data_IF_085617796584
#
_entry.id   IF_085617796584
#
_cell.length_a   1.000
_cell.length_b   1.000
_cell.length_c   1.000
_cell.angle_alpha   90.00
_cell.angle_beta   90.00
_cell.angle_gamma   90.00
#
_symmetry.space_group_name_H-M   'P 1'
#
loop_
_entity.id
_entity.type
_entity.pdbx_description
1 polymer ?
#
# COMPACT_ATOMS: atom_id res chain seq x y z
N UNK A 1 9.88 -11.76 -13.42
CA UNK A 1 9.59 -13.22 -13.53
C UNK A 1 10.49 -13.94 -14.25
N UNK A 2 11.38 -13.50 -15.06
CA UNK A 2 12.40 -14.90 -15.68
C UNK A 2 13.95 -14.30 -15.10
N UNK A 3 13.84 -12.84 -14.48
CA UNK A 3 15.18 -12.68 -13.79
C UNK A 3 15.29 -12.87 -12.29
N UNK A 4 13.95 -12.55 -11.78
CA UNK A 4 14.01 -12.99 -10.21
C UNK A 4 14.49 -14.60 -10.32
N UNK A 5 13.77 -15.56 -11.05
CA UNK A 5 14.27 -16.88 -11.14
C UNK A 5 15.70 -17.09 -10.84
N UNK A 6 16.42 -16.43 -11.81
CA UNK A 6 17.85 -16.55 -12.07
C UNK A 6 18.19 -16.02 -10.96
N UNK A 7 18.06 -15.17 -10.77
CA UNK A 7 18.70 -13.88 -8.94
C UNK A 7 19.05 -14.90 -7.68
N UNK A 8 17.52 -15.54 -7.71
CA UNK A 8 17.27 -16.59 -6.34
C UNK A 8 19.17 -18.07 -6.24
N UNK A 9 18.98 -18.35 -7.37
CA UNK A 9 20.07 -19.11 -7.40
C UNK A 9 21.35 -18.95 -7.62
N UNK A 10 21.64 -17.53 -7.17
CA UNK A 10 23.17 -17.14 -7.59
C UNK A 10 23.43 -16.68 -6.36
N UNK A 11 24.84 -16.38 -5.88
CA UNK A 11 25.52 -15.70 -4.39
C UNK A 11 25.33 -14.19 -4.64
N UNK A 12 25.84 -13.10 -3.33
CA UNK A 12 25.27 -12.19 -4.10
C UNK A 12 26.23 -11.46 -4.59
N UNK A 13 27.45 -12.39 -4.77
CA UNK A 13 28.44 -11.08 -5.54
C UNK A 13 28.21 -11.61 -7.07
N UNK A 14 27.48 -13.20 -7.45
CA UNK A 14 27.31 -13.59 -8.12
C UNK A 14 25.89 -12.38 -9.13
N UNK A 15 24.81 -12.22 -8.39
CA UNK A 15 23.88 -11.07 -8.53
C UNK A 15 24.13 -9.92 -8.90
N UNK A 16 25.09 -9.22 -8.25
CA UNK A 16 25.57 -7.82 -8.54
C UNK A 16 26.34 -7.69 -10.06
N UNK A 17 26.61 -8.87 -10.57
CA UNK A 17 27.71 -9.35 -11.82
C UNK A 17 26.70 -9.37 -12.66
N UNK A 18 25.56 -10.04 -12.43
CA UNK A 18 24.46 -10.79 -13.65
C UNK A 18 23.70 -9.10 -13.52
N UNK A 19 23.38 -8.75 -12.70
CA UNK A 19 22.38 -7.25 -12.79
C UNK A 19 23.24 -6.34 -13.70
N UNK A 20 24.45 -6.26 -13.16
CA UNK A 20 25.15 -5.72 -13.93
C UNK A 20 25.22 -5.38 -15.83
N UNK A 21 25.28 -6.98 -16.24
CA UNK A 21 25.46 -7.51 -17.15
C UNK A 21 23.87 -7.45 -18.02
N UNK A 22 22.75 -7.51 -17.22
CA UNK A 22 21.50 -7.24 -18.12
C UNK A 22 22.14 -5.97 -17.77
N UNK A 23 22.00 -4.90 -17.31
CA UNK A 23 22.00 -3.19 -17.62
C UNK A 23 22.90 -2.58 -18.53
N UNK A 24 24.07 -3.39 -19.28
CA UNK A 24 24.79 -3.59 -20.25
C UNK A 24 24.22 -3.69 -21.48
N UNK A 25 23.49 -4.48 -21.34
CA UNK A 25 22.42 -5.50 -22.56
C UNK A 25 21.13 -4.37 -22.22
N UNK A 26 20.92 -3.65 -21.74
CA UNK A 26 19.79 -2.80 -21.98
C UNK A 26 18.59 -2.73 -21.12
N UNK A 27 18.17 -3.70 -20.36
CA UNK A 27 17.18 -3.56 -19.61
C UNK A 27 17.95 -3.09 -18.50
N UNK A 28 16.46 -2.47 -18.36
CA UNK A 28 16.23 -1.17 -17.09
C UNK A 28 15.84 -2.12 -15.71
N UNK A 29 16.89 -1.47 -14.81
CA UNK A 29 16.73 -1.67 -13.01
C UNK A 29 15.26 -2.08 -12.63
N UNK A 30 13.95 -1.11 -12.99
CA UNK A 30 12.87 -0.68 -13.23
C UNK A 30 12.51 -2.32 -13.46
N UNK A 31 12.57 -2.64 -14.26
CA UNK A 31 11.82 -4.22 -15.17
C UNK A 31 12.98 -5.59 -14.13
N UNK A 32 13.88 -5.15 -13.88
CA UNK A 32 14.14 -6.01 -12.40
C UNK A 32 13.93 -6.29 -11.72
N UNK A 33 13.92 -4.83 -10.94
CA UNK A 33 12.62 -4.74 -9.30
C UNK A 33 10.97 -5.68 -9.77
N UNK A 34 10.80 -4.66 -11.04
CA UNK A 34 9.28 -5.26 -11.08
C UNK A 34 9.29 -6.92 -10.98
N UNK A 35 10.47 -7.61 -11.65
CA UNK A 35 10.55 -9.49 -11.54
C UNK A 35 10.23 -9.69 -10.09
N UNK A 36 11.50 -8.66 -9.11
CA UNK A 36 11.65 -9.20 -8.10
C UNK A 36 10.09 -9.54 -6.85
N UNK A 37 9.71 -7.87 -7.20
CA UNK A 37 8.17 -7.73 -6.94
C UNK A 37 7.57 -8.62 -7.22
N UNK A 38 7.24 -9.03 -8.10
CA UNK A 38 6.08 -10.05 -9.35
C UNK A 38 5.99 -11.22 -8.53
N UNK A 39 7.83 -11.76 -7.76
CA UNK A 39 7.24 -12.89 -7.36
C UNK A 39 7.63 -12.58 -5.95
N UNK A 40 7.66 -11.92 -5.31
CA UNK A 40 7.11 -11.35 -3.72
C UNK A 40 8.00 -11.76 -3.37
N UNK A 41 9.17 -11.99 -3.75
CA UNK A 41 10.34 -12.66 -3.24
C UNK A 41 11.30 -11.45 -2.12
N UNK A 42 11.11 -11.42 -0.67
CA UNK A 42 11.61 -10.94 0.30
C UNK A 42 12.97 -10.50 0.27
N UNK A 43 13.72 -11.88 0.31
CA UNK A 43 15.05 -11.78 0.11
C UNK A 43 15.48 -10.85 -0.95
N UNK A 44 15.16 -11.17 -2.11
CA UNK A 44 15.83 -10.42 -3.56
C UNK A 44 15.65 -9.19 -2.90
N UNK A 45 14.21 -8.67 -2.76
CA UNK A 45 13.90 -7.31 -2.31
C UNK A 45 14.63 -6.74 -1.40
N UNK A 46 15.18 -7.66 -0.71
CA UNK A 46 16.14 -6.59 0.56
C UNK A 46 17.37 -6.51 0.07
N UNK A 47 17.80 -7.46 -0.68
CA UNK A 47 19.38 -7.60 -1.71
C UNK A 47 19.50 -6.33 -2.42
N UNK A 48 18.69 -6.65 -3.08
CA UNK A 48 18.24 -5.50 -4.39
C UNK A 48 18.02 -3.89 -3.61
N UNK A 49 17.11 -3.56 -2.84
CA UNK A 49 16.90 -2.45 -2.25
C UNK A 49 17.81 -1.79 -1.73
N UNK A 50 18.86 -2.53 -0.82
CA UNK A 50 20.39 -2.32 -0.41
C UNK A 50 21.45 -1.89 -1.52
N UNK A 51 21.12 -2.21 -2.63
CA UNK A 51 22.21 -2.31 -3.69
C UNK A 51 22.05 -0.82 -4.47
N UNK A 52 20.46 -0.73 -4.91
CA UNK A 52 20.18 0.04 -6.41
C UNK A 52 19.22 1.13 -5.42
N UNK A 53 18.41 0.96 -4.44
CA UNK A 53 17.27 1.81 -4.33
C UNK A 53 18.16 3.12 -3.13
N UNK A 54 17.63 4.23 -3.45
CA UNK A 54 18.49 5.46 -2.68
C UNK A 54 17.39 5.67 -1.53
N UNK A 55 16.06 5.47 -2.80
CA UNK A 55 14.68 5.60 -1.55
C UNK A 55 13.21 4.53 -2.00
N UNK A 56 12.38 4.34 -0.75
CA UNK A 56 11.28 3.79 -1.37
C UNK A 56 10.57 5.27 -1.85
N UNK A 57 9.67 4.78 -3.65
CA UNK A 57 8.58 5.72 -3.91
C UNK A 57 6.94 5.26 -4.25
N UNK A 58 6.54 6.15 -4.76
CA UNK A 58 5.30 5.65 -4.96
C UNK A 58 5.57 4.46 -6.24
N UNK A 59 6.49 4.70 -6.91
CA UNK A 59 6.66 3.47 -7.83
C UNK A 59 6.58 1.86 -7.21
N UNK A 60 7.62 1.80 -6.21
CA UNK A 60 7.91 0.80 -5.58
C UNK A 60 6.01 0.00 -5.57
N UNK A 61 5.36 0.82 -4.41
CA UNK A 61 4.18 0.53 -4.12
C UNK A 61 3.23 -0.04 -4.62
N UNK A 62 3.24 0.87 -5.96
CA UNK A 62 2.42 0.82 -7.01
C UNK A 62 2.84 -0.30 -7.98
N UNK A 63 3.92 -1.08 -7.74
CA UNK A 63 4.43 -2.20 -8.25
C UNK A 63 4.04 -3.52 -7.46
N UNK A 64 3.92 -3.29 -5.77
CA UNK A 64 3.39 -4.11 -5.20
C UNK A 64 2.14 -4.35 -5.03
N UNK A 65 1.36 -3.42 -5.01
CA UNK A 65 -0.11 -3.59 -5.22
C UNK A 65 -0.57 -4.11 -6.92
N UNK A 66 -0.08 -4.28 -7.97
CA UNK A 66 -0.01 -4.44 -9.24
C UNK A 66 0.04 -6.03 -8.97
N UNK A 67 1.40 -6.47 -8.64
CA UNK A 67 1.30 -7.94 -8.14
C UNK A 67 1.35 -8.56 -6.62
N UNK A 68 0.31 -7.87 -6.09
CA UNK A 68 0.04 -8.37 -4.64
C UNK A 68 1.18 -9.00 -4.20
N UNK A 69 2.04 -8.05 -3.67
CA UNK A 69 3.38 -8.32 -2.90
C UNK A 69 3.62 -8.40 -1.59
N UNK A 70 2.13 -9.06 -0.95
CA UNK A 70 1.94 -8.90 0.48
C UNK A 70 2.84 -9.17 1.34
N UNK A 71 4.29 -9.94 1.12
CA UNK A 71 5.21 -10.19 1.87
C UNK A 71 6.31 -8.78 1.79
N UNK A 72 6.28 -8.04 0.33
CA UNK A 72 7.76 -7.07 0.26
C UNK A 72 6.57 -6.08 1.10
N UNK A 73 5.39 -5.70 0.74
CA UNK A 73 3.98 -4.46 1.75
C UNK A 73 4.73 -4.42 3.34
N UNK A 74 4.36 -5.57 3.84
CA UNK A 74 4.82 -6.36 5.01
C UNK A 74 5.97 -5.62 5.85
N UNK A 75 6.93 -6.10 5.10
CA UNK A 75 8.28 -5.65 5.36
C UNK A 75 8.52 -3.85 5.47
N UNK A 76 7.99 -3.44 4.36
CA UNK A 76 8.09 -2.18 3.95
C UNK A 76 7.58 -1.12 5.17
N UNK A 77 5.82 -1.74 5.84
CA UNK A 77 5.38 -1.59 6.66
C UNK A 77 6.51 -1.49 8.15
N UNK A 78 6.98 -2.53 8.22
CA UNK A 78 7.93 -3.34 9.46
C UNK A 78 9.13 -2.04 9.64
N UNK A 79 9.74 -1.07 8.27
CA UNK A 79 10.79 -0.31 8.16
C UNK A 79 10.32 0.41 9.02
N UNK A 80 10.69 0.92 10.01
CA UNK A 80 10.41 2.07 10.86
C UNK A 80 11.47 3.77 9.99
N UNK A 81 12.08 3.24 8.79
CA UNK A 81 12.38 4.56 8.13
C UNK A 81 12.15 5.44 7.67
N UNK A 82 12.45 6.98 7.96
CA UNK A 82 12.29 7.76 7.02
C UNK A 82 12.24 7.38 5.96
N UNK A 83 11.75 6.68 4.96
CA UNK A 83 12.49 6.63 3.33
C UNK A 83 11.24 7.11 2.61
N UNK A 84 9.90 7.72 3.34
CA UNK A 84 9.20 8.60 2.50
C UNK A 84 9.57 9.58 2.29
N UNK A 85 10.21 10.17 0.97
CA UNK A 85 10.43 11.49 0.60
C UNK A 85 9.22 11.66 -0.19
N UNK A 86 8.64 12.10 0.60
CA UNK A 86 6.52 12.44 0.54
C UNK A 86 6.54 13.82 -0.33
N UNK A 87 7.54 14.50 -1.24
CA UNK A 87 7.62 14.70 -1.67
C UNK A 87 6.79 14.94 -3.01
N UNK A 88 5.91 13.95 -3.19
CA UNK A 88 5.13 13.69 -4.63
C UNK A 88 4.05 12.87 -3.85
N UNK A 89 2.72 13.59 -2.96
CA UNK A 89 1.87 13.15 -2.00
C UNK A 89 0.84 12.74 -3.94
N UNK A 90 1.39 12.87 -5.11
CA UNK A 90 -0.23 12.75 -6.22
C UNK A 90 0.16 10.61 -5.95
N UNK A 91 1.03 10.25 -5.97
CA UNK A 91 1.37 9.16 -6.19
C UNK A 91 1.38 8.31 -5.27
N UNK A 92 1.42 8.34 -3.84
CA UNK A 92 0.98 7.41 -3.04
C UNK A 92 -0.77 7.61 -3.14
N UNK A 93 -1.48 9.01 -3.04
CA UNK A 93 -2.85 8.72 -3.09
C UNK A 93 -3.62 8.04 -4.40
N UNK A 94 -2.85 7.89 -5.88
CA UNK A 94 -2.99 7.27 -6.64
C UNK A 94 -2.70 5.61 -6.24
N UNK A 95 -1.73 5.00 -5.58
CA UNK A 95 -1.81 4.02 -5.19
C UNK A 95 -2.61 3.32 -4.49
N UNK A 96 -3.14 3.79 -3.74
CA UNK A 96 -4.38 3.73 -2.73
C UNK A 96 -5.09 3.21 -3.28
N UNK A 97 -5.88 4.40 -3.80
CA UNK A 97 -7.20 4.59 -5.32
C UNK A 97 -6.74 2.98 -5.71
N UNK A 98 -6.17 2.58 -6.44
CA UNK A 98 -5.84 1.63 -7.23
C UNK A 98 -5.78 0.69 -6.46
N UNK A 99 -5.49 0.40 -5.49
CA UNK A 99 -5.29 -0.63 -4.38
C UNK A 99 -6.89 -0.92 -4.18
N UNK A 100 -7.44 -0.30 -3.70
CA UNK A 100 -8.96 -0.29 -2.89
C UNK A 100 -9.77 -1.20 -4.85
N UNK A 101 -9.32 -0.65 -5.83
CA UNK A 101 -9.91 -1.09 -6.82
C UNK A 101 -9.81 -2.80 -7.29
N UNK A 102 -8.27 -2.81 -6.51
CA UNK A 102 -7.70 -4.00 -7.51
C UNK A 102 -7.70 -5.46 -6.52
N UNK A 103 -7.55 -4.54 -5.79
CA UNK A 103 -7.53 -5.66 -4.29
C UNK A 103 -8.72 -6.42 -3.78
N UNK A 104 -8.63 -7.76 -3.37
CA UNK A 104 -9.43 -8.58 -2.51
C UNK A 104 -9.44 -8.88 -1.14
N UNK A 105 -10.67 -9.22 -0.82
CA UNK A 105 -10.40 -9.43 0.53
C UNK A 105 -9.40 -10.46 1.32
N UNK A 106 -8.81 -11.53 0.10
CA UNK A 106 -7.78 -12.62 0.49
C UNK A 106 -6.33 -11.48 0.40
N UNK A 107 -6.18 -10.10 -0.11
CA UNK A 107 -5.07 -9.36 -0.24
C UNK A 107 -5.16 -8.03 1.03
N UNK A 108 -5.91 -8.39 2.03
CA UNK A 108 -6.23 -7.35 3.09
C UNK A 108 -4.73 -7.26 4.26
N UNK A 109 -3.69 -7.81 4.57
CA UNK A 109 -3.01 -7.32 4.83
C UNK A 109 -2.09 -6.93 4.38
N UNK A 110 -1.76 -7.01 2.74
CA UNK A 110 -1.36 -5.77 1.90
C UNK A 110 -1.91 -4.66 2.07
N UNK A 111 -3.16 -4.95 1.69
CA UNK A 111 -3.94 -3.24 2.15
C UNK A 111 -3.85 -2.93 3.33
N UNK A 112 -3.71 -3.41 4.33
CA UNK A 112 -3.57 -2.99 6.02
C UNK A 112 -1.94 -2.10 5.90
N UNK A 113 -0.92 -3.21 5.40
CA UNK A 113 0.23 -2.74 5.20
C UNK A 113 0.45 -1.06 3.90
N UNK A 114 0.15 -1.01 3.27
CA UNK A 114 0.02 0.33 2.45
C UNK A 114 -0.89 0.97 3.01
N UNK A 115 -2.04 1.13 4.02
CA UNK A 115 -2.40 2.25 4.84
C UNK A 115 -1.49 2.58 5.90
N UNK A 116 -0.93 1.19 6.32
CA UNK A 116 -0.34 1.56 7.54
C UNK A 116 1.02 2.63 7.15
N UNK A 117 1.81 2.15 5.70
CA UNK A 117 2.77 2.85 5.58
C UNK A 117 2.45 4.41 4.89
N UNK A 118 0.99 5.11 4.36
CA UNK A 118 0.45 6.12 4.23
C UNK A 118 0.52 6.72 5.25
N UNK A 119 0.12 6.15 6.42
CA UNK A 119 -0.51 7.48 7.28
C UNK A 119 1.10 7.99 8.23
N UNK A 120 1.57 6.98 8.55
CA UNK A 120 2.90 7.22 8.72
C UNK A 120 3.89 8.53 8.27
N UNK A 121 3.55 8.14 6.72
CA UNK A 121 3.82 9.01 6.32
C UNK A 121 3.51 10.79 6.12
N UNK A 122 2.15 10.30 6.04
CA UNK A 122 1.35 11.74 6.41
C UNK A 122 1.56 11.99 8.13
N UNK A 123 1.67 11.81 9.19
CA UNK A 123 2.14 12.09 10.01
C UNK A 123 3.37 12.53 10.36
N UNK A 124 4.07 12.15 9.77
CA UNK A 124 5.22 13.41 9.61
C UNK A 124 5.23 14.73 8.71
N UNK A 125 4.37 14.70 8.45
CA UNK A 125 3.87 16.22 6.85
C UNK A 125 3.43 17.04 7.88
N UNK A 126 2.64 16.77 8.80
CA UNK A 126 1.78 18.21 9.99
C UNK A 126 0.58 18.42 9.04
N UNK A 127 -0.30 18.25 8.06
CA UNK A 127 -1.25 18.37 7.09
C UNK A 127 -2.32 17.71 7.69
N UNK A 128 -2.95 17.92 8.82
CA UNK A 128 -4.02 17.53 9.62
C UNK A 128 -5.19 17.83 8.58
N UNK A 129 -5.54 18.63 7.44
CA UNK A 129 -6.95 18.81 6.91
C UNK A 129 -6.75 17.90 5.29
N UNK A 130 -5.33 17.95 4.96
CA UNK A 130 -5.05 16.84 3.43
C UNK A 130 -5.42 15.46 3.61
N UNK A 131 -5.25 15.14 5.19
CA UNK A 131 -5.48 13.56 5.38
C UNK A 131 -6.56 13.34 5.69
N UNK A 132 -7.83 14.27 6.22
CA UNK A 132 -9.02 14.34 6.25
C UNK A 132 -9.83 14.38 4.79
N UNK A 133 -9.32 14.90 4.21
CA UNK A 133 -9.77 14.85 2.68
C UNK A 133 -9.38 13.34 1.60
N UNK A 134 -8.00 13.14 1.87
CA UNK A 134 -7.83 11.88 1.18
C UNK A 134 -8.49 10.58 2.43
N UNK A 135 -9.09 10.71 3.45
CA UNK A 135 -9.91 9.89 4.55
C UNK A 135 -11.03 9.66 3.61
N UNK A 136 -11.84 10.81 3.15
CA UNK A 136 -13.09 11.00 2.67
C UNK A 136 -12.65 10.15 1.23
N UNK A 137 -11.67 10.54 0.45
CA UNK A 137 -11.72 9.75 -0.99
C UNK A 137 -12.14 8.57 -0.66
N UNK A 138 -11.15 7.64 0.00
CA UNK A 138 -10.80 6.71 0.01
C UNK A 138 -11.86 5.94 0.82
N UNK A 139 -12.56 6.87 1.64
CA UNK A 139 -13.74 5.94 2.27
C UNK A 139 -14.94 6.05 1.39
N UNK A 140 -15.24 7.10 0.47
CA UNK A 140 -16.42 7.24 -0.52
C UNK A 140 -15.58 5.57 -1.46
N UNK A 141 -14.30 5.42 -1.93
CA UNK A 141 -14.18 4.98 -2.91
C UNK A 141 -14.14 3.27 -2.51
N UNK A 142 -14.49 3.12 -1.13
CA UNK A 142 -14.32 1.64 -0.44
C UNK A 142 -16.02 1.67 -0.58
N UNK A 143 -16.81 2.70 -0.09
CA UNK A 143 -17.97 2.45 -0.10
C UNK A 143 -18.74 2.08 -1.77
N UNK A 144 -18.42 2.50 -2.61
CA UNK A 144 -18.81 2.59 -4.05
C UNK A 144 -18.67 1.65 -4.87
N UNK A 145 -17.15 0.69 -4.49
CA UNK A 145 -16.63 -0.70 -4.72
C UNK A 145 -17.03 -1.87 -4.08
N UNK A 146 -18.01 -1.27 -2.82
CA UNK A 146 -18.68 -2.66 -2.13
C UNK A 146 -17.12 -3.42 -0.98
N UNK A 147 -16.35 -2.18 -1.08
CA UNK A 147 -15.42 -3.38 -0.41
C UNK A 147 -14.88 -2.68 1.56
N UNK A 148 -15.69 -3.17 2.11
CA UNK A 148 -16.08 -2.90 3.00
C UNK A 148 -15.15 -3.30 4.31
N UNK A 149 -14.55 -4.41 4.34
CA UNK A 149 -13.64 -5.06 4.96
C UNK A 149 -12.33 -3.99 4.71
N UNK A 150 -12.44 -3.11 3.78
CA UNK A 150 -11.05 -2.19 3.40
C UNK A 150 -11.25 -0.86 3.81
N UNK A 151 -12.69 -0.48 4.33
CA UNK A 151 -13.00 0.58 4.51
C UNK A 151 -12.99 0.61 6.20
N UNK A 152 -13.70 -0.46 6.97
CA UNK A 152 -13.14 -0.89 8.54
C UNK A 152 -12.00 -0.87 8.44
N UNK A 153 -10.34 -1.23 7.85
CA UNK A 153 -9.26 -1.26 8.17
C UNK A 153 -8.35 0.07 7.82
N UNK A 154 -9.03 0.81 6.87
CA UNK A 154 -8.92 2.27 6.65
C UNK A 154 -9.40 2.82 7.66
N UNK A 155 -10.53 2.73 7.91
CA UNK A 155 -10.78 3.70 9.55
C UNK A 155 -10.57 3.46 10.54
N UNK A 156 -9.95 2.33 11.04
CA UNK A 156 -9.30 2.05 12.40
C UNK A 156 -8.08 2.22 12.26
N UNK A 157 -7.07 2.63 11.16
CA UNK A 157 -5.97 2.76 10.70
C UNK A 157 -6.11 4.79 11.53
N UNK A 158 -7.12 5.17 10.87
CA UNK A 158 -7.25 6.96 11.09
C UNK A 158 -7.60 7.08 12.22
N UNK A 159 -8.49 6.22 12.52
CA UNK A 159 -9.13 6.69 14.31
C UNK A 159 -8.16 6.65 15.60
N UNK A 160 -6.84 6.08 14.97
CA UNK A 160 -5.81 5.97 15.67
C UNK A 160 -5.06 7.61 15.75
N UNK A 161 -5.54 8.20 14.45
CA UNK A 161 -5.04 9.77 14.09
C UNK A 161 -5.88 10.65 14.77
N UNK A 162 -6.99 10.40 14.99
CA UNK A 162 -7.77 11.61 15.41
C UNK A 162 -8.37 11.09 16.78
N UNK A 163 -8.91 12.02 17.34
CA UNK A 163 -9.78 11.76 18.68
C UNK A 163 -10.89 11.32 18.52
N UNK A 164 -11.02 9.76 18.81
CA UNK A 164 -12.31 8.77 18.28
C UNK A 164 -13.34 9.37 17.99
N UNK A 165 -14.06 10.05 18.71
CA UNK A 165 -15.55 10.65 18.34
C UNK A 165 -15.51 11.51 17.04
N UNK A 166 -14.60 12.31 16.46
CA UNK A 166 -14.63 13.04 15.10
C UNK A 166 -14.73 11.70 14.37
N UNK A 167 -13.69 10.62 13.94
CA UNK A 167 -13.56 9.49 13.43
C UNK A 167 -15.18 8.91 12.97
N UNK A 168 -15.72 8.21 14.33
CA UNK A 168 -16.70 7.89 14.24
C UNK A 168 -18.00 8.68 13.45
N UNK A 169 -17.85 9.70 13.63
CA UNK A 169 -19.29 10.74 13.25
C UNK A 169 -18.49 10.88 11.76
N UNK A 170 -17.62 10.86 11.29
CA UNK A 170 -17.27 11.42 9.95
C UNK A 170 -17.87 10.11 9.35
N UNK A 171 -17.26 8.82 9.86
CA UNK A 171 -17.78 7.37 9.18
C UNK A 171 -19.25 6.94 9.05
N UNK A 172 -20.13 8.14 10.20
CA UNK A 172 -21.41 7.77 10.07
C UNK A 172 -22.31 8.82 8.92
N UNK A 173 -21.81 9.89 8.86
CA UNK A 173 -22.33 10.39 8.11
C UNK A 173 -21.98 9.96 6.80
N UNK A 174 -20.64 9.61 6.33
CA UNK A 174 -20.54 9.32 4.77
C UNK A 174 -21.45 8.33 4.38
N UNK A 175 -21.55 7.41 5.37
CA UNK A 175 -22.12 5.93 5.40
C UNK A 175 -23.50 6.67 4.90
N UNK A 176 -24.01 7.22 5.65
CA UNK A 176 -25.66 7.33 5.26
C UNK A 176 -25.34 8.73 4.28
N UNK A 177 -24.25 9.23 3.34
CA UNK A 177 -24.37 9.65 2.08
C UNK A 177 -24.60 9.17 0.79
N UNK A 178 -23.88 8.10 1.38
CA UNK A 178 -23.40 6.97 -0.02
C UNK A 178 -24.38 5.83 -0.17
N UNK A 179 -24.69 5.14 1.02
CA UNK A 179 -25.01 3.81 1.21
C UNK A 179 -26.95 4.23 1.14
N UNK A 180 -27.74 3.66 0.76
CA UNK A 180 -28.76 2.82 0.56
C UNK A 180 -29.52 2.49 2.12
N UNK A 181 -30.67 2.42 2.41
CA UNK A 181 -30.98 2.22 4.06
C UNK A 181 -30.51 0.37 4.04
N UNK A 182 -30.66 -0.14 3.03
CA UNK A 182 -30.61 -1.63 3.35
C UNK A 182 -28.90 -1.86 2.94
N UNK A 183 -27.94 -1.33 1.95
CA UNK A 183 -26.98 -1.37 2.09
C UNK A 183 -26.14 -1.21 3.79
N UNK A 184 -27.03 -0.09 4.23
CA UNK A 184 -26.04 0.57 5.68
C UNK A 184 -26.58 -0.70 6.31
N UNK A 185 -28.09 -0.83 6.59
CA UNK A 185 -28.03 -2.31 7.29
C UNK A 185 -26.92 -3.31 7.11
N UNK A 186 -26.80 -4.31 5.76
CA UNK A 186 -26.47 -4.90 5.37
C UNK A 186 -24.59 -4.83 6.09
N UNK A 187 -24.36 -3.51 6.13
CA UNK A 187 -23.00 -3.11 6.56
C UNK A 187 -23.08 -3.23 7.65
N UNK A 188 -23.99 -2.36 8.83
CA UNK A 188 -23.92 -2.75 10.65
C UNK A 188 -24.11 -4.06 10.65
N UNK A 189 -24.62 -5.03 10.35
CA UNK A 189 -25.18 -6.33 10.73
C UNK A 189 -24.31 -7.18 10.35
N UNK A 190 -23.31 -6.87 8.99
CA UNK A 190 -21.81 -7.67 8.59
C UNK A 190 -20.75 -7.53 8.47
N UNK A 191 -20.44 -6.19 8.85
CA UNK A 191 -19.21 -5.69 8.68
C UNK A 191 -18.91 -4.75 9.85
N UNK A 192 -19.48 -3.95 9.96
CA UNK A 192 -19.33 -3.32 11.34
C UNK A 192 -18.72 -3.81 12.65
N UNK A 193 -17.67 -3.93 12.93
CA UNK A 193 -17.42 -4.12 13.68
C UNK A 193 -17.53 -2.92 15.01
N UNK A 194 -17.78 -3.72 16.03
CA UNK A 194 -18.60 -3.29 17.56
C UNK A 194 -16.98 -3.35 18.55
N UNK A 195 -16.45 -1.92 18.24
CA UNK A 195 -15.33 -1.94 19.04
C UNK A 195 -15.39 -1.11 20.36
#
# INVERSE_FOLDING_TARGET
MEYSAKLKNLSAAERILYIHDLTKDGVSLDLILESIIADDDLALYKFYAKQYLDMLDGTVLGLCVKHKASNILIYLESCNQAWFNIKNDYNITSVILTAIDELDYSDILAFSSLTGILFRAYKHTGTTNAILDLYKAFMIRCIKNKKYFFLNTFHNHVRGLFEDKVGDLALDKLLKNYMSEEELQNYNENYRLDI
#
